data_IF_074445863538
#
_entry.id   IF_074445863538
#
_cell.length_a   1.000
_cell.length_b   1.000
_cell.length_c   1.000
_cell.angle_alpha   90.00
_cell.angle_beta   90.00
_cell.angle_gamma   90.00
#
_symmetry.space_group_name_H-M   'P 1'
#
loop_
_entity.id
_entity.type
_entity.pdbx_description
1 polymer ?
#
# COMPACT_ATOMS: atom_id res chain seq x y z
N UNK A 1 -1.85 -38.75 61.95
CA UNK A 1 -3.15 -38.74 61.65
C UNK A 1 -3.74 -37.50 60.93
N UNK A 2 -3.91 -37.84 59.43
CA UNK A 2 -5.15 -37.71 58.98
C UNK A 2 -5.38 -36.18 59.19
N UNK A 3 -6.00 -34.95 57.61
CA UNK A 3 -6.76 -36.03 56.70
C UNK A 3 -6.52 -35.07 55.37
N UNK A 4 -6.78 -35.85 54.44
CA UNK A 4 -7.00 -35.02 53.35
C UNK A 4 -8.85 -34.34 53.16
N UNK A 5 -9.02 -33.07 52.17
CA UNK A 5 -10.07 -32.63 52.14
C UNK A 5 -10.08 -32.36 50.74
N UNK A 6 -10.07 -33.17 49.39
CA UNK A 6 -10.42 -32.89 48.21
C UNK A 6 -12.02 -32.30 47.80
N UNK A 7 -11.86 -31.16 47.40
CA UNK A 7 -13.62 -30.66 46.37
C UNK A 7 -13.46 -30.76 45.28
N UNK A 8 -14.49 -31.09 44.79
CA UNK A 8 -14.47 -31.82 43.47
C UNK A 8 -15.31 -30.15 42.34
N UNK A 9 -14.89 -30.34 41.32
CA UNK A 9 -15.18 -29.67 40.20
C UNK A 9 -16.28 -31.02 39.12
N UNK A 10 -17.87 -30.54 39.26
CA UNK A 10 -18.44 -31.28 38.24
C UNK A 10 -18.76 -29.99 37.42
N UNK A 11 -19.17 -30.35 35.92
CA UNK A 11 -20.06 -29.86 35.11
C UNK A 11 -19.51 -30.69 33.79
N UNK A 12 -20.55 -31.91 33.27
CA UNK A 12 -21.68 -31.97 32.65
C UNK A 12 -21.36 -31.84 31.13
N UNK A 13 -21.49 -32.35 30.21
CA UNK A 13 -21.47 -32.18 28.92
C UNK A 13 -23.19 -32.35 28.89
N UNK A 14 -23.92 -30.92 27.47
CA UNK A 14 -25.29 -30.92 27.23
C UNK A 14 -24.55 -31.16 25.71
N UNK A 15 -25.44 -32.04 25.10
CA UNK A 15 -25.87 -31.90 23.59
C UNK A 15 -27.21 -30.64 23.64
N UNK A 16 -26.82 -30.67 22.24
CA UNK A 16 -28.40 -29.61 21.47
C UNK A 16 -28.50 -29.97 20.58
N UNK A 17 -29.54 -30.97 20.09
CA UNK A 17 -30.06 -30.88 18.89
C UNK A 17 -31.22 -29.44 18.50
N UNK A 18 -31.13 -28.96 17.17
CA UNK A 18 -31.90 -28.32 16.73
C UNK A 18 -32.99 -28.69 16.17
N UNK A 19 -33.97 -28.86 16.51
CA UNK A 19 -35.25 -28.28 15.30
C UNK A 19 -35.52 -27.09 14.64
N UNK A 20 -36.36 -27.16 13.46
CA UNK A 20 -36.41 -26.39 12.51
C UNK A 20 -37.29 -25.28 12.57
N UNK A 21 -37.13 -24.25 12.13
CA UNK A 21 -38.16 -23.71 11.04
C UNK A 21 -37.36 -22.26 10.49
N UNK A 22 -36.83 -22.41 9.38
CA UNK A 22 -38.01 -21.57 7.87
C UNK A 22 -37.59 -20.21 7.80
N UNK A 23 -37.84 -19.75 6.75
CA UNK A 23 -37.88 -18.58 6.43
C UNK A 23 -36.21 -17.77 6.29
N UNK A 24 -35.97 -17.02 5.34
CA UNK A 24 -36.27 -16.60 3.77
C UNK A 24 -35.35 -16.15 3.16
N UNK A 25 -34.94 -16.65 1.80
CA UNK A 25 -34.86 -15.73 0.76
C UNK A 25 -33.31 -15.56 0.21
N UNK A 26 -32.14 -15.77 -0.49
CA UNK A 26 -31.37 -15.47 -0.98
C UNK A 26 -31.14 -16.20 -2.04
N UNK A 27 -31.18 -15.56 -3.57
CA UNK A 27 -30.77 -16.48 -5.10
C UNK A 27 -29.51 -16.48 -5.26
N UNK A 28 -29.03 -17.83 -5.73
CA UNK A 28 -28.18 -17.93 -6.95
C UNK A 28 -26.51 -17.91 -6.34
N UNK A 29 -25.65 -18.54 -5.39
CA UNK A 29 -24.52 -19.56 -5.74
C UNK A 29 -24.84 -20.18 -7.52
N UNK A 30 -23.78 -19.39 -8.29
CA UNK A 30 -23.47 -20.23 -9.22
C UNK A 30 -22.49 -21.24 -9.35
N UNK A 31 -22.93 -22.34 -8.79
CA UNK A 31 -22.57 -23.58 -9.05
C UNK A 31 -22.14 -24.05 -10.45
N UNK A 32 -20.72 -23.60 -10.67
CA UNK A 32 -19.79 -24.31 -12.41
C UNK A 32 -19.77 -25.47 -11.96
N UNK A 33 -20.90 -26.40 -12.41
CA UNK A 33 -20.78 -27.91 -12.88
C UNK A 33 -19.46 -27.90 -14.31
N UNK A 34 -18.68 -28.68 -13.60
CA UNK A 34 -17.28 -29.14 -14.58
C UNK A 34 -17.59 -30.54 -14.98
N UNK A 35 -18.72 -29.95 -16.52
CA UNK A 35 -18.75 -30.90 -17.52
C UNK A 35 -17.33 -31.48 -18.53
N UNK A 36 -16.72 -32.53 -17.71
CA UNK A 36 -16.23 -32.30 -19.04
C UNK A 36 -16.37 -33.87 -19.96
N UNK A 37 -16.70 -32.92 -21.12
CA UNK A 37 -17.36 -33.61 -22.41
C UNK A 37 -16.06 -34.42 -23.30
N UNK A 38 -15.87 -35.47 -22.97
CA UNK A 38 -15.08 -35.74 -24.03
C UNK A 38 -15.21 -36.08 -25.55
N UNK A 39 -14.40 -35.71 -26.41
CA UNK A 39 -14.70 -35.64 -27.67
C UNK A 39 -13.75 -35.82 -28.40
N UNK A 40 -12.78 -37.35 -28.54
CA UNK A 40 -11.70 -37.56 -29.27
C UNK A 40 -12.01 -37.24 -30.47
N UNK A 41 -11.22 -37.11 -32.01
CA UNK A 41 -11.39 -37.36 -33.03
C UNK A 41 -9.78 -36.56 -33.56
N UNK A 42 -9.12 -37.90 -34.19
CA UNK A 42 -8.07 -37.45 -34.73
C UNK A 42 -8.04 -36.94 -36.41
N UNK A 43 -7.83 -35.45 -36.55
CA UNK A 43 -8.32 -34.90 -37.99
C UNK A 43 -6.94 -33.93 -38.02
N UNK A 44 -5.95 -34.20 -38.87
CA UNK A 44 -4.79 -32.75 -39.75
C UNK A 44 -5.65 -31.44 -39.04
N UNK A 45 -5.39 -30.36 -38.41
CA UNK A 45 -5.42 -28.99 -38.77
C UNK A 45 -4.75 -28.16 -39.51
N UNK A 46 -4.56 -27.86 -40.95
CA UNK A 46 -4.10 -27.14 -41.70
C UNK A 46 -4.77 -25.87 -40.73
N UNK A 47 -3.54 -24.93 -40.36
CA UNK A 47 -3.81 -23.87 -39.60
C UNK A 47 -4.45 -23.02 -41.21
N UNK A 48 -5.59 -22.72 -41.03
CA UNK A 48 -6.39 -21.32 -41.72
C UNK A 48 -5.59 -19.96 -42.10
N UNK A 49 -5.21 -20.15 -42.97
CA UNK A 49 -4.57 -18.79 -43.56
C UNK A 49 -5.05 -17.42 -43.64
N UNK A 50 -5.54 -16.85 -41.92
CA UNK A 50 -6.14 -15.82 -41.82
C UNK A 50 -5.62 -14.99 -42.79
N UNK A 51 -6.67 -14.28 -43.82
CA UNK A 51 -6.66 -13.10 -44.70
C UNK A 51 -6.09 -12.07 -43.96
N UNK A 52 -4.92 -11.26 -44.70
CA UNK A 52 -4.52 -9.75 -43.96
C UNK A 52 -6.03 -8.34 -43.77
N UNK A 53 -7.23 -8.69 -44.17
CA UNK A 53 -8.29 -8.01 -43.74
C UNK A 53 -8.75 -8.94 -42.37
N UNK A 54 -8.70 -9.94 -41.98
CA UNK A 54 -9.19 -10.78 -40.82
C UNK A 54 -8.70 -10.57 -39.74
N UNK A 55 -7.22 -10.38 -39.94
CA UNK A 55 -6.22 -10.06 -39.01
C UNK A 55 -6.03 -8.68 -38.29
N UNK A 56 -7.08 -7.81 -39.83
CA UNK A 56 -7.25 -6.28 -39.13
C UNK A 56 -8.47 -6.03 -38.33
N UNK A 57 -9.38 -6.78 -38.83
CA UNK A 57 -10.81 -6.53 -38.74
C UNK A 57 -10.67 -7.16 -36.83
N UNK A 58 -10.20 -8.18 -36.35
CA UNK A 58 -9.72 -8.65 -35.19
C UNK A 58 -8.79 -7.79 -34.03
N UNK A 59 -7.89 -7.20 -34.59
CA UNK A 59 -6.53 -6.16 -34.11
C UNK A 59 -7.62 -4.74 -33.65
N UNK A 60 -9.00 -4.21 -34.20
CA UNK A 60 -9.52 -3.95 -33.48
C UNK A 60 -10.01 -3.70 -32.04
N UNK A 61 -10.11 -5.38 -31.64
CA UNK A 61 -11.04 -5.67 -30.56
C UNK A 61 -9.49 -5.70 -30.04
N UNK A 62 -8.70 -6.17 -29.94
CA UNK A 62 -7.03 -6.02 -29.47
C UNK A 62 -6.51 -4.66 -29.07
N UNK A 63 -7.37 -3.95 -30.01
CA UNK A 63 -6.86 -2.41 -29.27
C UNK A 63 -7.28 -1.23 -28.62
N UNK A 64 -8.83 -1.54 -28.43
CA UNK A 64 -9.44 -1.44 -27.38
C UNK A 64 -9.54 -1.99 -26.15
N UNK A 65 -8.71 -2.69 -26.04
CA UNK A 65 -8.38 -3.50 -24.92
C UNK A 65 -7.50 -2.85 -23.76
N UNK A 66 -6.18 -2.30 -24.78
CA UNK A 66 -5.22 -1.11 -24.72
C UNK A 66 -5.39 0.35 -23.98
N UNK A 67 -6.13 0.60 -24.23
CA UNK A 67 -6.16 1.96 -23.95
C UNK A 67 -7.31 1.95 -22.32
N UNK A 68 -7.67 0.86 -21.85
CA UNK A 68 -9.00 0.79 -20.58
C UNK A 68 -7.84 0.83 -18.99
N UNK A 69 -6.51 0.58 -18.88
CA UNK A 69 -6.01 0.65 -17.92
C UNK A 69 -4.82 2.48 -17.46
N UNK A 70 -5.22 2.99 -17.62
CA UNK A 70 -4.24 4.31 -17.60
C UNK A 70 -5.08 5.25 -16.12
N UNK A 71 -4.93 4.50 -14.78
CA UNK A 71 -5.38 4.61 -13.71
C UNK A 71 -4.76 6.06 -12.80
N UNK A 72 -4.57 6.88 -13.70
CA UNK A 72 -3.32 7.51 -12.81
C UNK A 72 -3.68 8.52 -12.16
N UNK A 73 -4.69 8.94 -12.08
CA UNK A 73 -5.76 10.50 -11.86
C UNK A 73 -5.13 11.65 -12.01
N UNK A 74 -5.65 12.98 -11.97
CA UNK A 74 -5.13 13.90 -11.21
C UNK A 74 -4.56 14.15 -10.14
N UNK A 75 -3.16 15.10 -10.17
CA UNK A 75 -2.43 15.29 -9.06
C UNK A 75 -3.25 16.59 -8.20
N UNK A 76 -3.75 16.13 -6.80
CA UNK A 76 -4.57 16.98 -6.52
C UNK A 76 -3.81 18.19 -5.94
N UNK A 77 -4.47 19.19 -5.53
CA UNK A 77 -3.86 20.57 -5.74
C UNK A 77 -3.83 21.28 -3.77
N UNK A 78 -4.01 20.19 -2.86
CA UNK A 78 -3.91 20.59 -2.10
C UNK A 78 -2.91 19.73 -0.99
N UNK A 79 -1.96 19.69 -2.19
CA UNK A 79 -0.76 18.69 -1.78
C UNK A 79 0.40 19.92 -1.18
N UNK A 80 1.43 19.56 -0.36
CA UNK A 80 1.88 20.30 0.53
C UNK A 80 1.84 20.33 2.05
N UNK A 81 2.43 21.24 2.47
CA UNK A 81 2.78 22.18 3.70
C UNK A 81 1.68 23.13 3.89
N UNK A 82 0.12 22.73 4.32
CA UNK A 82 -0.63 23.19 5.29
C UNK A 82 -0.17 24.21 6.48
N UNK A 83 -0.21 25.78 5.89
CA UNK A 83 -0.24 26.92 6.81
C UNK A 83 -0.77 26.89 7.74
N UNK A 84 -1.71 26.35 7.96
CA UNK A 84 -3.31 26.71 8.40
C UNK A 84 -2.99 26.28 10.13
N UNK A 85 -2.55 25.11 10.25
CA UNK A 85 -2.31 24.75 11.72
C UNK A 85 -1.49 24.97 12.40
N UNK A 86 -1.71 25.34 13.76
CA UNK A 86 -0.66 25.53 14.44
C UNK A 86 0.67 24.82 14.54
N UNK A 87 1.33 25.77 15.31
CA UNK A 87 3.13 25.17 15.62
C UNK A 87 3.79 24.83 13.82
N UNK A 88 3.56 25.61 12.79
CA UNK A 88 4.29 25.99 12.05
C UNK A 88 4.01 25.43 10.67
N UNK A 89 2.97 24.43 10.54
CA UNK A 89 2.36 24.05 9.56
C UNK A 89 1.86 22.28 9.59
N UNK A 90 1.14 21.25 8.75
CA UNK A 90 0.97 20.11 8.52
C UNK A 90 0.93 20.07 7.10
N UNK A 91 1.09 18.22 6.63
CA UNK A 91 0.74 18.04 5.76
C UNK A 91 -0.46 17.79 6.05
N UNK A 92 -1.09 17.63 4.75
CA UNK A 92 -2.73 17.37 4.51
C UNK A 92 -3.41 16.32 5.13
N UNK A 93 -4.45 16.53 5.79
CA UNK A 93 -4.67 15.29 5.90
C UNK A 93 -5.38 14.46 5.12
N UNK A 94 -5.71 12.92 5.50
CA UNK A 94 -6.19 12.07 4.47
C UNK A 94 -7.38 12.23 4.37
N UNK A 95 -8.31 11.74 3.25
CA UNK A 95 -9.32 11.56 2.68
C UNK A 95 -10.42 10.39 3.89
N UNK A 96 -11.59 10.64 3.74
CA UNK A 96 -12.12 9.20 4.39
C UNK A 96 -11.63 8.02 3.60
N UNK A 97 -11.29 7.68 2.63
CA UNK A 97 -10.68 6.25 2.04
C UNK A 97 -9.47 5.75 2.87
N UNK A 98 -9.45 4.82 2.83
CA UNK A 98 -8.83 3.93 3.36
C UNK A 98 -7.29 3.93 2.66
N UNK A 99 -7.20 4.61 1.48
CA UNK A 99 -5.95 4.15 0.23
C UNK A 99 -5.21 5.69 0.98
N UNK A 100 -4.67 6.30 1.83
CA UNK A 100 -3.78 7.42 2.53
C UNK A 100 -3.84 7.05 3.88
N UNK A 101 -2.09 7.53 4.12
CA UNK A 101 -1.99 7.18 5.38
C UNK A 101 -1.25 8.96 5.83
N UNK A 102 -0.55 9.34 6.96
CA UNK A 102 -0.19 10.69 7.03
C UNK A 102 -0.28 10.97 8.76
N UNK A 103 1.21 11.50 9.01
CA UNK A 103 1.20 11.48 10.59
C UNK A 103 0.78 12.67 10.57
N UNK A 104 -0.19 13.41 10.04
CA UNK A 104 -0.92 14.48 10.93
C UNK A 104 -1.87 14.48 11.13
N UNK A 105 -2.52 13.00 11.18
CA UNK A 105 -3.91 12.50 11.56
C UNK A 105 -4.03 12.35 13.26
N UNK A 106 -5.18 11.93 13.33
CA UNK A 106 -5.45 11.73 14.51
C UNK A 106 -4.78 10.33 14.78
N UNK A 107 -3.83 10.34 16.59
CA UNK A 107 -3.47 9.11 16.61
C UNK A 107 -4.60 7.92 16.96
N UNK A 108 -5.57 8.14 17.80
CA UNK A 108 -6.76 7.69 17.44
C UNK A 108 -7.29 7.11 16.23
N UNK A 109 -7.21 7.37 15.44
CA UNK A 109 -7.30 6.96 13.61
C UNK A 109 -6.25 5.90 13.26
N UNK A 110 -6.45 4.63 13.63
CA UNK A 110 -5.96 3.32 13.74
C UNK A 110 -5.57 3.44 12.08
N UNK A 111 -6.26 3.55 11.35
CA UNK A 111 -6.56 3.42 9.87
C UNK A 111 -5.72 4.21 9.51
N UNK A 112 -5.70 5.85 9.25
CA UNK A 112 -5.10 6.80 8.99
C UNK A 112 -3.30 6.76 9.22
N UNK A 113 -3.52 6.90 10.43
CA UNK A 113 -2.13 7.50 11.28
C UNK A 113 -1.33 6.50 11.17
N UNK A 114 -0.15 7.10 11.30
CA UNK A 114 1.06 7.02 11.04
C UNK A 114 2.30 7.60 11.91
N UNK A 115 3.16 7.20 12.85
CA UNK A 115 3.90 7.81 13.79
C UNK A 115 5.28 8.38 12.70
N UNK A 116 5.38 9.49 13.31
CA UNK A 116 6.45 10.32 12.79
C UNK A 116 7.82 9.22 12.78
N UNK A 117 8.87 9.76 11.65
CA UNK A 117 10.02 9.52 12.21
C UNK A 117 11.07 10.35 12.54
N UNK A 118 11.79 9.74 13.89
CA UNK A 118 13.27 10.54 14.23
C UNK A 118 14.64 10.10 13.35
N UNK A 119 14.99 11.35 12.95
CA UNK A 119 15.94 11.02 12.20
C UNK A 119 17.39 11.23 13.09
N UNK A 120 17.69 11.72 14.61
CA UNK A 120 18.24 11.79 15.77
C UNK A 120 17.98 11.13 16.79
N UNK A 121 17.96 9.80 16.76
CA UNK A 121 17.34 9.01 18.37
C UNK A 121 18.93 9.13 18.93
N UNK A 122 18.55 9.99 19.86
CA UNK A 122 19.42 10.25 20.96
C UNK A 122 20.73 8.53 21.18
N UNK A 123 20.06 7.33 21.26
CA UNK A 123 20.58 6.06 21.42
C UNK A 123 21.48 5.25 20.29
N UNK A 124 20.64 6.01 19.19
CA UNK A 124 20.98 5.12 17.66
C UNK A 124 22.32 5.75 16.91
N UNK A 125 22.36 7.47 17.11
CA UNK A 125 23.44 8.12 16.28
C UNK A 125 23.56 9.29 16.70
N UNK A 126 24.63 9.77 16.02
CA UNK A 126 24.87 11.55 16.35
C UNK A 126 24.12 12.00 15.54
N UNK A 127 24.29 13.55 16.07
CA UNK A 127 23.42 14.40 15.54
C UNK A 127 23.54 14.78 14.31
N UNK A 128 22.47 14.76 13.68
CA UNK A 128 22.74 14.97 11.79
C UNK A 128 21.57 16.27 11.58
N UNK A 129 22.11 17.22 10.73
CA UNK A 129 21.56 18.19 10.22
C UNK A 129 20.17 17.81 9.35
N UNK A 130 19.32 18.46 9.42
CA UNK A 130 18.33 18.47 8.27
C UNK A 130 18.80 18.13 6.89
N UNK A 131 19.55 18.41 6.40
CA UNK A 131 19.78 18.48 5.09
C UNK A 131 20.49 17.37 4.55
N UNK A 132 21.74 17.09 5.70
CA UNK A 132 21.79 15.30 5.84
C UNK A 132 20.95 14.59 5.80
N UNK A 133 19.97 14.65 6.56
CA UNK A 133 18.43 13.25 6.83
C UNK A 133 18.14 13.59 5.51
N UNK A 134 17.98 14.87 4.70
CA UNK A 134 17.03 14.88 3.38
C UNK A 134 17.72 14.03 2.32
N UNK A 135 19.34 13.92 2.24
CA UNK A 135 19.98 13.65 1.41
C UNK A 135 19.87 11.56 1.64
N UNK A 136 20.02 11.52 2.32
CA UNK A 136 19.74 9.94 3.21
C UNK A 136 18.04 9.85 2.78
N UNK A 137 17.04 9.99 2.79
CA UNK A 137 16.05 10.05 2.22
C UNK A 137 15.97 9.85 0.89
N UNK A 138 16.72 11.06 0.49
CA UNK A 138 16.75 10.91 -1.20
C UNK A 138 17.28 9.88 -1.67
N UNK A 139 18.56 9.45 -0.97
CA UNK A 139 19.36 8.24 -1.43
C UNK A 139 18.86 7.20 -1.44
N UNK A 140 17.92 7.05 -0.15
CA UNK A 140 17.33 5.75 -0.10
C UNK A 140 16.03 5.44 -1.53
N UNK A 141 15.30 6.43 -1.42
CA UNK A 141 14.06 6.67 -2.51
C UNK A 141 14.96 6.04 -3.75
N UNK A 142 16.47 6.85 -4.43
CA UNK A 142 17.01 6.86 -5.56
C UNK A 142 17.85 5.31 -5.51
N UNK A 143 17.68 4.46 -4.34
CA UNK A 143 18.83 3.40 -4.55
C UNK A 143 17.35 2.44 -4.31
N UNK A 144 15.74 2.71 -3.89
CA UNK A 144 15.08 1.77 -4.38
C UNK A 144 14.48 1.60 -6.00
N UNK A 145 14.78 3.01 -6.43
CA UNK A 145 14.84 3.40 -8.85
C UNK A 145 15.86 2.60 -8.98
N UNK A 146 16.96 2.43 -8.81
CA UNK A 146 18.09 1.77 -9.06
C UNK A 146 17.93 0.15 -9.04
N UNK A 147 17.95 -0.08 -8.06
CA UNK A 147 17.51 -1.80 -7.94
C UNK A 147 15.81 -2.12 -8.72
N UNK A 148 15.16 -1.24 -8.38
CA UNK A 148 14.21 -1.44 -9.77
C UNK A 148 14.58 -1.96 -11.23
N UNK A 149 14.86 -0.69 -11.72
CA UNK A 149 15.53 -0.77 -13.07
C UNK A 149 16.35 -1.57 -13.16
N UNK A 150 17.08 -2.54 -12.68
CA UNK A 150 18.10 -3.53 -12.60
C UNK A 150 17.34 -4.52 -12.93
N UNK A 151 16.27 -4.90 -12.65
CA UNK A 151 15.63 -5.97 -13.03
C UNK A 151 16.42 -7.12 -11.44
N UNK A 152 17.10 -6.48 -10.45
CA UNK A 152 17.46 -7.44 -9.49
C UNK A 152 16.12 -7.66 -8.15
N UNK A 153 15.23 -6.71 -8.15
CA UNK A 153 13.92 -6.86 -7.37
C UNK A 153 12.95 -8.03 -8.14
N UNK A 154 13.63 -9.32 -8.55
CA UNK A 154 12.97 -10.21 -8.60
C UNK A 154 12.29 -11.30 -7.90
N UNK A 155 11.13 -11.35 -7.30
CA UNK A 155 10.35 -11.67 -6.79
C UNK A 155 10.19 -11.72 -4.97
N UNK A 156 10.45 -10.47 -4.10
CA UNK A 156 9.32 -10.42 -2.84
C UNK A 156 8.49 -8.98 -2.84
N UNK A 157 8.11 -8.39 -3.38
CA UNK A 157 6.87 -7.61 -3.13
C UNK A 157 6.08 -7.09 -4.05
N UNK A 158 4.92 -7.90 -4.25
CA UNK A 158 3.66 -7.47 -5.01
C UNK A 158 3.52 -6.22 -5.75
N UNK A 159 4.26 -5.33 -5.61
CA UNK A 159 3.45 -3.68 -5.94
C UNK A 159 4.48 -3.35 -6.75
N UNK A 160 5.78 -3.60 -7.16
CA UNK A 160 6.79 -2.90 -8.51
C UNK A 160 6.35 -1.40 -8.61
N UNK A 161 5.71 -1.08 -7.73
CA UNK A 161 6.27 0.60 -7.97
C UNK A 161 7.52 1.30 -8.55
N UNK A 162 7.43 2.47 -9.14
CA UNK A 162 8.82 2.93 -9.62
C UNK A 162 8.66 4.41 -9.45
N UNK A 163 9.61 4.77 -7.92
CA UNK A 163 9.67 6.26 -7.69
C UNK A 163 10.07 6.75 -8.22
N UNK A 164 9.49 8.11 -8.57
CA UNK A 164 10.08 9.33 -9.23
C UNK A 164 9.94 10.56 -8.49
N UNK A 165 11.35 11.34 -7.68
CA UNK A 165 11.26 12.51 -7.13
C UNK A 165 10.69 13.98 -8.04
N UNK A 166 9.40 14.65 -7.65
CA UNK A 166 8.81 15.39 -8.70
C UNK A 166 9.03 16.63 -8.11
N UNK A 167 9.73 16.75 -6.75
CA UNK A 167 9.51 18.41 -5.89
C UNK A 167 10.67 17.43 -5.25
N UNK A 168 11.39 18.65 -4.72
CA UNK A 168 12.45 18.69 -3.53
C UNK A 168 12.78 20.32 -3.88
N UNK A 169 12.44 20.55 -2.28
CA UNK A 169 12.46 21.89 -1.21
C UNK A 169 13.61 22.12 -0.42
N UNK A 170 13.79 22.79 -0.16
CA UNK A 170 14.72 22.58 1.17
C UNK A 170 14.42 22.17 2.79
N UNK A 171 12.85 21.97 2.87
CA UNK A 171 12.47 21.12 3.78
C UNK A 171 11.33 20.19 3.85
N UNK A 172 11.02 20.21 2.59
CA UNK A 172 9.86 19.02 1.46
C UNK A 172 10.39 18.59 0.59
N UNK A 173 10.24 17.17 0.21
CA UNK A 173 10.39 16.51 -1.13
C UNK A 173 8.92 15.72 -1.02
N UNK A 174 9.12 15.80 -2.40
CA UNK A 174 7.75 14.77 -3.20
C UNK A 174 8.31 13.52 -3.95
N UNK A 175 7.72 12.54 -3.88
CA UNK A 175 8.11 11.65 -4.48
C UNK A 175 6.45 10.90 -5.17
N UNK A 176 6.45 10.72 -6.37
CA UNK A 176 5.43 9.71 -7.34
C UNK A 176 5.76 8.60 -7.31
N UNK A 177 4.70 7.83 -6.78
CA UNK A 177 5.32 6.16 -6.88
C UNK A 177 4.08 5.42 -7.84
N UNK A 178 4.90 5.21 -9.52
CA UNK A 178 3.42 4.62 -10.26
C UNK A 178 3.78 3.25 -10.66
N UNK A 179 2.58 2.58 -10.52
CA UNK A 179 2.45 1.28 -10.70
C UNK A 179 2.77 1.01 -12.53
N UNK A 180 3.10 -0.18 -12.71
CA UNK A 180 3.63 -0.62 -14.34
C UNK A 180 2.34 -1.16 -14.72
N UNK A 181 1.44 -1.57 -13.64
CA UNK A 181 0.83 -2.59 -14.38
C UNK A 181 -0.68 -2.02 -14.65
N UNK A 182 -1.31 -1.33 -14.10
CA UNK A 182 -2.21 -0.36 -14.22
C UNK A 182 -2.65 1.33 -13.98
N UNK A 183 -1.25 1.82 -14.03
CA UNK A 183 -0.88 3.13 -14.20
C UNK A 183 -1.33 4.00 -13.03
N UNK A 184 -1.90 3.27 -11.79
CA UNK A 184 -2.03 4.00 -10.45
C UNK A 184 -0.83 4.83 -10.27
N UNK A 185 -1.14 6.04 -9.45
CA UNK A 185 -0.13 6.98 -9.02
C UNK A 185 -0.22 7.63 -7.73
N UNK A 186 0.77 7.01 -6.83
CA UNK A 186 0.76 7.28 -5.28
C UNK A 186 1.40 8.42 -5.24
N UNK A 187 1.22 9.73 -4.37
CA UNK A 187 1.85 10.63 -4.28
C UNK A 187 2.45 10.43 -2.55
N UNK A 188 3.78 10.43 -2.15
CA UNK A 188 4.19 10.57 -1.15
C UNK A 188 5.27 11.55 -0.74
N UNK A 189 4.60 12.39 0.23
CA UNK A 189 5.16 13.89 0.77
C UNK A 189 5.76 13.45 2.10
N UNK A 190 7.21 13.98 1.94
CA UNK A 190 7.67 14.07 3.30
C UNK A 190 7.92 15.60 3.77
N UNK A 191 7.98 15.67 4.87
CA UNK A 191 7.99 17.35 5.75
C UNK A 191 8.93 17.57 6.74
N UNK A 192 10.00 18.31 7.04
CA UNK A 192 11.16 18.61 8.24
C UNK A 192 10.97 19.67 8.52
N UNK A 193 10.29 19.32 9.29
CA UNK A 193 9.52 20.83 9.99
C UNK A 193 10.51 21.25 10.69
N UNK A 194 10.74 22.76 10.90
CA UNK A 194 11.42 23.76 11.86
C UNK A 194 11.14 23.77 13.34
N UNK A 195 11.82 23.16 13.76
CA UNK A 195 11.91 22.77 14.79
C UNK A 195 13.18 22.10 16.27
N UNK A 196 13.32 22.34 17.38
CA UNK A 196 14.34 21.73 18.32
C UNK A 196 13.94 19.88 17.86
N UNK A 197 12.57 19.29 17.47
CA UNK A 197 12.67 17.95 17.63
C UNK A 197 13.19 17.98 15.97
N UNK A 198 13.99 16.41 16.11
CA UNK A 198 14.65 16.05 14.89
C UNK A 198 13.90 15.16 14.29
N UNK A 199 12.52 15.78 13.47
CA UNK A 199 11.20 14.57 12.99
C UNK A 199 11.15 14.93 11.65
N UNK A 200 10.76 14.07 10.65
CA UNK A 200 9.84 13.82 9.20
C UNK A 200 9.00 13.25 9.28
N UNK A 201 7.72 14.33 9.48
CA UNK A 201 6.45 14.10 8.96
C UNK A 201 6.04 13.26 7.00
N UNK A 202 5.20 12.56 7.30
CA UNK A 202 5.03 12.23 5.78
C UNK A 202 3.56 11.69 5.65
N UNK A 203 3.04 12.04 4.34
CA UNK A 203 2.25 11.55 3.80
C UNK A 203 2.29 10.44 2.60
N UNK A 204 1.54 9.69 2.65
CA UNK A 204 1.37 8.56 1.24
C UNK A 204 0.05 8.01 0.64
N UNK A 205 -0.21 8.47 -0.02
CA UNK A 205 -2.22 8.70 -0.41
C UNK A 205 -1.98 8.62 -1.94
N UNK A 206 -3.01 7.32 -2.54
CA UNK A 206 -3.01 7.10 -3.71
C UNK A 206 -4.35 8.24 -4.53
N UNK A 207 -3.90 8.60 -5.89
CA UNK A 207 -4.75 9.91 -6.40
C UNK A 207 -6.07 9.18 -6.67
N UNK A 208 -6.49 7.64 -7.22
CA UNK A 208 -7.38 6.94 -7.49
C UNK A 208 -7.90 5.55 -6.57
N UNK A 209 -8.86 5.31 -6.35
CA UNK A 209 -9.27 4.50 -5.30
C UNK A 209 -10.01 4.63 -4.31
N UNK A 210 -10.94 4.30 -4.02
CA UNK A 210 -11.67 3.74 -2.60
C UNK A 210 -11.13 3.31 -1.83
N UNK A 211 -9.86 2.10 -1.88
CA UNK A 211 -9.62 0.98 -0.91
C UNK A 211 -8.28 0.67 -1.16
N UNK A 212 -7.79 0.94 -0.05
CA UNK A 212 -5.95 0.13 0.25
C UNK A 212 -6.25 -1.36 0.00
N UNK A 213 -6.69 -2.12 -1.03
CA UNK A 213 -6.76 -3.26 -1.55
C UNK A 213 -5.91 -4.09 -0.17
N UNK A 214 -4.70 -3.67 -0.13
CA UNK A 214 -3.72 -4.24 0.20
C UNK A 214 -3.02 -4.03 1.10
N UNK A 215 -3.18 -2.77 1.55
CA UNK A 215 -2.11 -1.57 2.75
C UNK A 215 -1.08 -1.14 1.97
N UNK A 216 -0.84 -1.10 0.48
CA UNK A 216 0.28 -0.44 -0.24
C UNK A 216 0.75 0.62 0.25
N UNK A 217 0.37 1.36 0.66
CA UNK A 217 0.66 3.01 1.03
C UNK A 217 1.40 2.43 2.80
N UNK A 218 0.72 1.45 3.18
CA UNK A 218 1.69 1.56 4.89
C UNK A 218 2.60 0.33 4.20
N UNK A 219 3.06 -0.24 3.52
CA UNK A 219 3.52 -1.27 2.93
C UNK A 219 5.02 -0.66 2.75
N UNK A 220 4.60 0.42 1.65
CA UNK A 220 5.74 1.18 1.44
C UNK A 220 6.42 2.06 2.21
N UNK A 221 5.61 2.51 2.86
CA UNK A 221 6.40 3.75 4.43
C UNK A 221 6.98 2.81 5.36
N UNK A 222 6.57 1.42 5.40
CA UNK A 222 6.84 0.20 6.04
C UNK A 222 8.52 0.15 5.61
N UNK A 223 8.79 -0.06 4.19
CA UNK A 223 10.04 -0.55 2.81
C UNK A 223 10.92 0.69 3.26
N UNK A 224 10.37 2.04 3.08
CA UNK A 224 11.13 3.26 3.49
C UNK A 224 12.30 3.45 5.12
N UNK A 225 11.00 3.13 6.10
CA UNK A 225 11.23 3.00 7.13
C UNK A 225 12.44 1.60 7.54
N UNK A 226 12.45 0.88 7.16
CA UNK A 226 12.94 0.09 7.48
C UNK A 226 14.62 0.36 7.04
N UNK A 227 14.89 0.64 5.54
CA UNK A 227 15.68 1.13 4.79
C UNK A 227 16.87 2.08 5.85
N UNK A 228 15.82 3.26 5.81
CA UNK A 228 15.91 4.56 7.08
C UNK A 228 16.67 4.02 8.10
N UNK A 229 16.32 2.89 8.91
CA UNK A 229 16.52 2.27 10.10
C UNK A 229 18.37 1.77 9.76
N UNK A 230 18.51 1.09 9.06
CA UNK A 230 20.09 0.80 8.77
C UNK A 230 21.02 1.87 8.52
N UNK A 231 20.60 3.64 8.53
CA UNK A 231 21.07 5.04 8.50
C UNK A 231 20.66 5.33 10.08
N UNK A 232 20.19 4.50 10.50
CA UNK A 232 19.97 4.73 12.29
C UNK A 232 19.15 5.88 12.76
N UNK A 233 18.18 6.21 11.76
CA UNK A 233 16.23 6.33 11.93
C UNK A 233 15.82 5.46 12.90
N UNK A 234 14.77 5.79 13.30
CA UNK A 234 13.61 5.86 14.50
C UNK A 234 12.28 6.14 14.00
N UNK A 235 11.41 5.34 14.24
CA UNK A 235 9.94 5.68 14.47
C UNK A 235 9.85 6.52 16.22
N UNK A 236 9.33 7.63 16.11
CA UNK A 236 9.21 8.28 17.11
C UNK A 236 7.84 7.82 17.24
N UNK A 237 7.55 7.48 18.50
CA UNK A 237 6.48 7.14 19.30
C UNK A 237 6.13 7.47 20.56
N UNK A 238 6.47 8.66 20.53
CA UNK A 238 6.53 9.46 21.96
C UNK A 238 5.26 10.53 21.26
N UNK A 239 4.30 9.96 22.03
CA UNK A 239 3.38 10.76 22.06
C UNK A 239 2.97 10.31 23.40
#
# INVERSE_FOLDING_TARGET
MASVAISPNYNTKKSFSYFTSSSSSFPFLCTITCQKKQQSEDGDISLPQMGRREVLLRSSEMALLGAIFSFSGTKPNYLGVQKSFPHGGALALCPATNNCISTSENISDLTHYTPPWNYNPEEKRGKVSREIAMEELVEVVCDQLYNFQQHKIKSTKPDHFTPKIVEKKDDYVRVEYGSPIFGFVDDVEFWFPAGKKAIVQYRSASRVGCYDLFGVNRKRIKALRLALEKKGWSSDDSV
#
